data_IF_344387623368
#
_entry.id   IF_344387623368
#
_cell.length_a   1.000
_cell.length_b   1.000
_cell.length_c   1.000
_cell.angle_alpha   90.00
_cell.angle_beta   90.00
_cell.angle_gamma   90.00
#
_symmetry.space_group_name_H-M   'P 1'
#
loop_
_entity.id
_entity.type
_entity.pdbx_description
1 polymer ?
#
# COMPACT_ATOMS: atom_id res chain seq x y z
N UNK A 1 10.50 15.29 22.75
CA UNK A 1 10.31 13.97 21.87
C UNK A 1 11.58 14.14 21.06
N UNK A 2 12.60 13.32 20.75
CA UNK A 2 13.20 13.29 19.35
C UNK A 2 12.77 13.13 17.89
N UNK A 3 13.19 13.49 17.33
CA UNK A 3 12.83 13.59 15.59
C UNK A 3 12.67 11.55 15.35
N UNK A 4 13.61 11.09 15.61
CA UNK A 4 13.52 9.28 15.28
C UNK A 4 12.14 8.25 15.95
N UNK A 5 11.87 9.09 17.13
CA UNK A 5 11.21 8.95 18.06
C UNK A 5 9.48 9.40 17.56
N UNK A 6 9.56 10.62 16.41
CA UNK A 6 8.33 11.37 15.93
C UNK A 6 8.01 10.03 14.71
N UNK A 7 9.18 10.08 14.03
CA UNK A 7 9.16 9.55 13.04
C UNK A 7 8.73 7.66 13.32
N UNK A 8 8.89 7.14 14.05
CA UNK A 8 8.37 6.02 14.48
C UNK A 8 7.06 5.87 14.98
N UNK A 9 6.77 6.84 15.98
CA UNK A 9 5.18 7.07 16.74
C UNK A 9 4.61 7.56 15.37
N UNK A 10 4.48 8.23 14.89
CA UNK A 10 3.68 9.48 14.47
C UNK A 10 3.27 8.54 13.13
N UNK A 11 4.63 7.75 12.29
CA UNK A 11 4.75 7.27 10.43
C UNK A 11 4.01 5.86 11.31
N UNK A 12 4.78 5.15 12.18
CA UNK A 12 4.82 3.34 12.16
C UNK A 12 3.74 2.98 13.10
N UNK A 13 3.75 3.04 14.40
CA UNK A 13 3.38 3.20 15.34
C UNK A 13 1.64 3.21 15.48
N UNK A 14 1.36 4.70 15.08
CA UNK A 14 -0.03 4.99 14.71
C UNK A 14 -0.97 4.30 14.07
N UNK A 15 -0.44 4.56 12.28
CA UNK A 15 -0.73 3.48 11.62
C UNK A 15 -0.60 2.10 12.08
N UNK A 16 0.31 1.15 12.31
CA UNK A 16 -0.07 0.30 12.50
C UNK A 16 -0.65 -0.34 13.33
N UNK A 17 -0.84 0.18 14.59
CA UNK A 17 -2.03 -0.01 15.87
C UNK A 17 -3.31 0.10 15.14
N UNK A 18 -3.49 1.14 14.37
CA UNK A 18 -4.96 2.02 13.68
C UNK A 18 -5.56 0.56 12.63
N UNK A 19 -4.14 -0.22 12.14
CA UNK A 19 -4.52 -0.82 10.92
C UNK A 19 -4.26 -2.42 11.98
N UNK A 20 -4.07 -2.53 12.54
CA UNK A 20 -3.91 -4.03 13.41
C UNK A 20 -5.38 -4.05 13.93
N UNK A 21 -6.20 -2.85 14.67
CA UNK A 21 -7.62 -2.87 15.25
C UNK A 21 -7.77 -2.79 13.91
N UNK A 22 -8.38 -2.17 13.08
CA UNK A 22 -9.39 -1.72 11.89
C UNK A 22 -9.06 -3.14 10.93
N UNK A 23 -8.10 -3.84 11.12
CA UNK A 23 -8.32 -5.16 10.02
C UNK A 23 -8.52 -6.26 11.15
N UNK A 24 -8.55 -6.08 12.39
CA UNK A 24 -9.52 -7.00 13.43
C UNK A 24 -10.67 -7.07 13.42
N UNK A 25 -11.53 -5.90 12.98
CA UNK A 25 -12.42 -5.55 12.95
C UNK A 25 -13.39 -6.04 11.48
N UNK A 26 -12.40 -5.91 10.68
CA UNK A 26 -12.59 -6.48 9.43
C UNK A 26 -13.23 -7.92 9.27
N UNK A 27 -12.01 -8.83 10.03
CA UNK A 27 -12.31 -10.10 10.21
C UNK A 27 -12.91 -10.94 11.13
N UNK A 28 -12.76 -9.94 12.05
CA UNK A 28 -13.78 -10.22 13.37
C UNK A 28 -15.59 -10.45 12.77
N UNK A 29 -15.94 -9.61 11.39
CA UNK A 29 -16.91 -9.51 11.30
C UNK A 29 -17.91 -10.54 10.30
N UNK A 30 -16.58 -11.66 10.18
CA UNK A 30 -16.98 -12.92 9.40
C UNK A 30 -16.81 -14.15 9.93
N UNK A 31 -16.52 -14.43 11.50
CA UNK A 31 -16.37 -15.26 11.91
C UNK A 31 -17.57 -15.74 12.56
N UNK A 32 -18.84 -14.88 13.00
CA UNK A 32 -19.91 -15.04 13.66
C UNK A 32 -20.68 -15.59 12.96
N UNK A 33 -20.42 -15.99 10.86
CA UNK A 33 -21.74 -16.14 10.47
C UNK A 33 -21.98 -17.87 10.13
N UNK A 34 -21.35 -18.72 11.16
CA UNK A 34 -21.73 -20.12 10.92
C UNK A 34 -22.83 -21.03 10.78
N UNK A 35 -23.80 -20.25 10.72
CA UNK A 35 -25.35 -20.73 10.48
C UNK A 35 -26.30 -19.87 10.44
N UNK A 36 -27.38 -19.58 9.79
CA UNK A 36 -28.46 -18.07 9.81
C UNK A 36 -27.91 -17.16 9.02
N UNK A 37 -28.16 -17.48 7.58
CA UNK A 37 -28.70 -15.76 6.49
C UNK A 37 -30.09 -15.55 7.16
N UNK A 38 -29.73 -14.50 7.80
CA UNK A 38 -30.70 -13.26 7.70
C UNK A 38 -30.59 -12.02 8.98
N UNK A 39 -29.99 -12.23 10.23
CA UNK A 39 -30.10 -11.53 11.30
C UNK A 39 -28.62 -10.45 11.38
N UNK A 40 -27.79 -10.95 10.93
CA UNK A 40 -26.19 -10.19 11.20
C UNK A 40 -25.60 -9.84 10.42
N UNK A 41 -25.98 -8.70 9.26
CA UNK A 41 -25.72 -8.49 8.29
C UNK A 41 -25.47 -6.59 8.72
N UNK A 42 -25.91 -6.30 9.73
CA UNK A 42 -25.62 -4.47 9.90
C UNK A 42 -24.96 -4.54 10.70
N UNK A 43 -24.37 -5.47 11.84
CA UNK A 43 -23.17 -5.75 12.79
C UNK A 43 -21.90 -5.63 12.16
N UNK A 44 -21.83 -6.33 11.29
CA UNK A 44 -20.50 -6.82 10.09
C UNK A 44 -20.29 -5.75 9.13
N UNK A 45 -21.64 -4.84 8.73
CA UNK A 45 -20.95 -3.70 8.20
C UNK A 45 -20.68 -2.82 8.65
N UNK A 46 -20.88 -2.76 9.94
CA UNK A 46 -20.61 -1.10 11.20
C UNK A 46 -19.05 -1.38 11.45
N UNK A 47 -18.65 -3.01 11.62
CA UNK A 47 -17.14 -3.44 12.06
C UNK A 47 -16.18 -2.66 10.45
N UNK A 48 -16.76 -3.02 9.84
CA UNK A 48 -16.42 -3.00 8.47
C UNK A 48 -16.21 -1.14 8.14
N UNK A 49 -16.81 -0.59 8.42
CA UNK A 49 -17.04 0.76 8.49
C UNK A 49 -15.98 1.53 9.26
N UNK A 50 -16.26 1.21 10.86
CA UNK A 50 -15.41 1.70 11.77
C UNK A 50 -13.53 0.77 11.65
N UNK A 51 -13.32 -0.16 11.53
CA UNK A 51 -12.06 -0.44 10.88
C UNK A 51 -11.52 0.31 9.20
N UNK A 52 -11.97 1.05 8.51
CA UNK A 52 -12.13 1.73 7.73
C UNK A 52 -11.44 3.00 7.84
N UNK A 53 -12.81 3.28 9.14
CA UNK A 53 -11.71 4.83 9.52
C UNK A 53 -11.03 5.13 10.34
N UNK A 54 -10.84 4.02 11.40
CA UNK A 54 -9.55 3.83 11.98
C UNK A 54 -8.65 3.68 10.72
N UNK A 55 -8.21 3.00 10.25
CA UNK A 55 -7.01 2.88 9.01
C UNK A 55 -6.89 4.31 8.28
N UNK A 56 -8.30 4.99 7.65
CA UNK A 56 -8.43 5.93 6.84
C UNK A 56 -7.82 7.62 8.00
N UNK A 57 -8.58 7.22 8.98
CA UNK A 57 -8.12 8.03 9.98
C UNK A 57 -6.94 8.33 10.22
N UNK A 58 -6.38 7.05 10.84
CA UNK A 58 -5.02 7.10 11.25
C UNK A 58 -3.76 7.45 10.27
N UNK A 59 -4.43 7.48 8.83
CA UNK A 59 -3.04 7.50 8.41
C UNK A 59 -3.46 9.74 7.88
N UNK A 60 -4.61 9.77 7.97
CA UNK A 60 -4.47 11.45 7.94
C UNK A 60 -4.24 12.03 9.19
N UNK A 61 -4.43 11.41 10.41
CA UNK A 61 -3.88 11.71 11.89
C UNK A 61 -2.23 11.99 11.74
N UNK A 62 -2.01 11.17 11.07
CA UNK A 62 -0.57 10.52 10.81
C UNK A 62 0.36 11.75 10.45
N UNK A 63 -0.18 12.30 9.11
CA UNK A 63 0.38 13.25 8.04
C UNK A 63 0.05 14.57 8.94
N UNK A 64 -1.31 14.72 8.52
CA UNK A 64 -1.82 15.99 9.50
C UNK A 64 -1.10 16.28 11.19
N UNK A 65 -1.01 15.68 11.90
CA UNK A 65 0.35 15.90 12.84
C UNK A 65 1.61 15.87 12.77
N UNK A 66 1.91 15.32 11.79
CA UNK A 66 3.42 15.54 11.57
C UNK A 66 3.82 16.91 10.58
N UNK A 67 3.05 17.65 9.82
CA UNK A 67 2.72 18.33 9.15
C UNK A 67 2.55 19.97 10.23
N UNK A 68 1.91 19.80 11.12
CA UNK A 68 1.11 20.35 12.93
C UNK A 68 0.23 21.30 12.02
N UNK A 69 -0.86 20.22 11.11
CA UNK A 69 -1.62 20.53 11.35
C UNK A 69 -2.80 20.84 11.91
N UNK A 70 -2.58 19.58 12.89
CA UNK A 70 -3.72 19.00 13.94
C UNK A 70 -4.14 20.06 14.80
N UNK A 71 -2.63 21.17 15.25
CA UNK A 71 -2.56 22.06 16.36
C UNK A 71 -2.34 23.61 15.57
N UNK A 72 -1.76 23.76 14.65
CA UNK A 72 -1.44 25.28 14.28
C UNK A 72 -2.04 25.73 13.05
N UNK A 73 -3.22 26.29 13.05
CA UNK A 73 -4.07 27.25 12.17
C UNK A 73 -3.29 27.61 11.05
N UNK A 74 -2.13 28.08 11.49
CA UNK A 74 -1.38 29.22 10.67
C UNK A 74 -0.25 27.82 9.74
N UNK A 75 -0.34 27.10 10.05
CA UNK A 75 0.26 25.79 9.28
C UNK A 75 -0.79 25.18 8.34
N UNK A 76 -1.81 25.48 8.57
CA UNK A 76 -2.93 25.44 7.35
C UNK A 76 -2.63 26.30 6.42
N UNK A 77 -3.03 26.87 7.06
CA UNK A 77 -2.98 28.20 5.91
C UNK A 77 -1.70 28.78 4.90
N UNK A 78 -0.64 28.19 5.22
CA UNK A 78 0.77 28.29 4.54
C UNK A 78 0.86 26.48 3.99
N UNK A 79 0.20 25.78 4.63
CA UNK A 79 0.11 24.21 3.53
C UNK A 79 0.24 24.96 2.36
N UNK A 80 0.89 24.75 1.16
CA UNK A 80 0.47 24.63 0.04
C UNK A 80 0.79 23.18 -0.76
N UNK A 81 0.13 22.45 -1.08
CA UNK A 81 0.75 21.09 -2.08
C UNK A 81 1.50 21.70 -3.56
N UNK A 82 2.53 21.70 -2.93
CA UNK A 82 3.73 22.72 -3.94
C UNK A 82 4.01 21.45 -4.81
N UNK A 83 3.90 20.35 -4.05
CA UNK A 83 4.18 19.07 -5.25
C UNK A 83 2.73 17.99 -5.79
N UNK A 84 2.55 17.66 -6.77
CA UNK A 84 1.39 17.19 -6.58
C UNK A 84 1.17 16.14 -6.11
N UNK A 85 2.48 14.90 -5.91
CA UNK A 85 2.18 13.86 -5.01
C UNK A 85 1.84 13.92 -3.35
N UNK A 86 2.03 15.22 -3.13
CA UNK A 86 1.82 15.44 -2.10
C UNK A 86 -0.14 15.13 -1.53
N UNK A 87 -0.76 15.24 -2.54
CA UNK A 87 -2.22 14.68 -2.68
C UNK A 87 -2.36 13.53 -2.26
N UNK A 88 -1.82 12.91 -1.58
CA UNK A 88 -2.09 11.41 -1.60
C UNK A 88 -2.57 11.53 -0.04
N UNK A 89 -2.29 12.88 0.39
CA UNK A 89 -2.82 13.09 1.67
C UNK A 89 -4.49 12.35 2.12
N UNK A 90 -4.62 13.42 0.49
CA UNK A 90 -6.38 12.95 0.33
C UNK A 90 -6.44 11.44 -0.42
N UNK A 91 -6.11 11.22 -1.53
CA UNK A 91 -6.70 10.34 -2.35
C UNK A 91 -5.95 8.83 -1.52
N UNK A 92 -5.26 8.52 -0.59
CA UNK A 92 -5.00 7.42 -0.34
C UNK A 92 -5.92 6.91 1.30
N UNK A 93 -6.19 7.55 1.98
CA UNK A 93 -7.38 7.44 2.65
C UNK A 93 -8.51 7.54 2.45
N UNK A 94 -8.88 8.49 1.34
CA UNK A 94 -10.24 8.52 0.98
C UNK A 94 -10.20 7.22 0.06
N UNK A 95 -9.14 6.56 -0.33
CA UNK A 95 -9.53 5.30 -1.14
C UNK A 95 -9.90 4.19 0.02
N UNK A 96 -9.30 4.32 0.74
CA UNK A 96 -9.41 3.63 1.95
C UNK A 96 -11.00 3.74 2.30
N UNK A 97 -11.35 4.77 2.84
CA UNK A 97 -13.06 5.10 3.11
C UNK A 97 -13.83 4.45 2.29
N UNK A 98 -13.44 5.19 0.95
CA UNK A 98 -14.30 4.82 -0.54
C UNK A 98 -14.67 3.42 -0.40
N UNK A 99 -13.50 2.25 -0.49
CA UNK A 99 -13.94 1.11 -0.44
C UNK A 99 -14.77 0.69 0.58
N UNK A 100 -14.26 1.31 1.89
CA UNK A 100 -15.29 0.63 3.13
C UNK A 100 -16.68 1.13 2.81
N UNK A 101 -16.81 2.02 2.01
CA UNK A 101 -18.19 2.67 2.05
C UNK A 101 -18.85 1.76 0.57
N UNK A 102 -18.17 1.45 -0.31
CA UNK A 102 -18.65 0.43 -1.27
C UNK A 102 -18.91 -1.10 -0.47
N UNK A 103 -18.25 -1.51 0.38
CA UNK A 103 -18.58 -2.43 0.81
C UNK A 103 -20.07 -2.63 2.34
N UNK A 104 -20.48 -0.98 2.04
CA UNK A 104 -21.49 -1.11 2.78
C UNK A 104 -22.77 -1.48 1.90
N UNK A 105 -23.14 -1.14 0.50
CA UNK A 105 -23.70 -0.63 -0.49
C UNK A 105 -24.22 -2.44 -1.20
N UNK A 106 -23.30 -2.99 -1.26
CA UNK A 106 -23.43 -4.34 -2.22
C UNK A 106 -23.49 -5.66 -1.39
N UNK A 107 -24.22 -6.23 -1.88
CA UNK A 107 -25.21 -7.02 -0.99
C UNK A 107 -24.88 -8.51 -1.46
N UNK A 108 -23.59 -8.94 -2.33
CA UNK A 108 -23.02 -9.98 -2.36
C UNK A 108 -21.52 -9.58 -2.77
N UNK A 109 -20.71 -10.57 -2.36
CA UNK A 109 -19.51 -10.69 -2.52
C UNK A 109 -18.94 -10.91 -3.73
N UNK A 110 -19.80 -11.24 -4.81
CA UNK A 110 -19.30 -11.35 -5.67
C UNK A 110 -19.73 -10.34 -7.08
N UNK A 111 -21.00 -9.42 -6.56
CA UNK A 111 -21.52 -7.86 -7.31
C UNK A 111 -20.14 -7.09 -6.99
N UNK A 112 -19.44 -7.25 -5.48
CA UNK A 112 -18.64 -6.42 -4.89
C UNK A 112 -17.28 -6.46 -5.74
N UNK A 113 -16.87 -7.45 -5.80
CA UNK A 113 -15.33 -8.22 -6.63
C UNK A 113 -15.67 -7.72 -8.04
N UNK A 114 -16.89 -7.38 -8.88
CA UNK A 114 -17.06 -6.75 -9.90
C UNK A 114 -17.05 -5.52 -9.76
N UNK A 115 -17.53 -4.47 -8.72
CA UNK A 115 -17.52 -3.17 -9.19
C UNK A 115 -15.76 -2.59 -8.33
N UNK A 116 -15.13 -3.22 -7.76
CA UNK A 116 -14.36 -3.25 -6.71
C UNK A 116 -13.35 -3.18 -7.64
N UNK A 117 -13.41 -3.72 -8.68
CA UNK A 117 -11.74 -4.15 -9.53
C UNK A 117 -11.65 -3.07 -10.26
N UNK A 118 -12.70 -2.66 -11.35
CA UNK A 118 -12.52 -1.35 -12.17
C UNK A 118 -12.56 -0.39 -11.30
N UNK A 119 -13.26 0.09 -10.07
CA UNK A 119 -13.43 1.13 -8.52
C UNK A 119 -11.24 1.54 -9.00
N UNK A 120 -10.42 0.52 -8.23
CA UNK A 120 -9.59 0.16 -8.03
C UNK A 120 -8.34 0.38 -9.49
N UNK A 121 -8.57 0.11 -10.60
CA UNK A 121 -8.17 0.62 -11.60
C UNK A 121 -8.00 1.58 -12.07
N UNK A 122 -9.05 2.41 -11.99
CA UNK A 122 -9.97 3.74 -12.02
C UNK A 122 -8.72 4.53 -11.33
N UNK A 123 -8.69 4.15 -9.63
CA UNK A 123 -8.28 4.84 -9.10
C UNK A 123 -7.03 5.06 -8.98
N UNK A 124 -5.85 3.92 -9.42
CA UNK A 124 -5.04 3.72 -9.75
C UNK A 124 -4.10 4.67 -11.23
N UNK A 125 -5.51 4.54 -11.78
CA UNK A 125 -5.01 5.14 -13.65
C UNK A 125 -4.95 6.79 -12.46
N UNK A 126 -5.91 7.13 -12.37
CA UNK A 126 -6.56 8.64 -11.59
C UNK A 126 -5.43 8.99 -10.84
N UNK A 127 -5.16 8.47 -10.07
CA UNK A 127 -3.93 8.15 -8.32
C UNK A 127 -2.46 8.98 -9.57
N UNK A 128 -2.35 8.03 -10.33
CA UNK A 128 -0.99 8.06 -11.12
C UNK A 128 -1.11 9.35 -11.91
N UNK A 129 -1.71 9.86 -12.32
CA UNK A 129 -2.37 11.20 -13.38
C UNK A 129 -2.53 12.02 -12.37
N UNK A 130 -2.47 12.37 -11.32
CA UNK A 130 -3.14 13.42 -10.35
C UNK A 130 -1.57 14.11 -9.86
N UNK A 131 -1.30 13.04 -9.51
CA UNK A 131 0.45 12.52 -8.85
C UNK A 131 1.72 12.64 -9.43
N UNK A 132 1.97 12.43 -10.73
CA UNK A 132 3.03 12.58 -11.62
C UNK A 132 2.74 13.86 -12.79
N UNK A 133 1.90 14.34 -13.05
CA UNK A 133 1.09 15.50 -13.83
C UNK A 133 2.05 16.44 -13.07
N UNK A 134 3.09 17.10 -13.40
CA UNK A 134 3.24 18.70 -13.26
C UNK A 134 3.76 19.32 -14.66
N UNK A 135 2.92 19.99 -14.81
CA UNK A 135 3.02 20.73 -16.18
C UNK A 135 4.77 21.99 -16.22
N UNK A 136 4.88 22.40 -15.10
CA UNK A 136 6.20 23.26 -14.71
C UNK A 136 7.06 22.81 -15.02
N UNK A 137 7.87 21.57 -14.87
CA UNK A 137 8.59 21.20 -14.09
C UNK A 137 9.26 20.13 -15.48
N UNK A 138 8.43 19.72 -16.24
CA UNK A 138 8.48 18.76 -17.54
C UNK A 138 8.71 19.60 -18.61
N UNK A 139 9.27 20.70 -19.13
CA UNK A 139 9.66 20.98 -20.74
C UNK A 139 10.24 20.42 -21.36
N UNK A 140 9.34 19.33 -22.30
CA UNK A 140 9.15 18.25 -23.65
C UNK A 140 9.28 17.09 -22.86
N UNK A 141 8.26 16.46 -21.70
CA UNK A 141 8.38 15.50 -21.78
C UNK A 141 7.17 14.81 -21.49
N UNK A 142 6.30 15.07 -22.19
CA UNK A 142 5.11 14.71 -22.01
C UNK A 142 5.10 12.81 -22.54
N UNK A 143 5.75 11.96 -23.44
CA UNK A 143 6.02 10.91 -23.43
C UNK A 143 6.30 9.75 -22.16
N UNK A 144 7.91 10.83 -21.62
CA UNK A 144 7.97 9.73 -20.52
C UNK A 144 7.29 10.10 -19.24
N UNK A 145 6.41 10.76 -19.31
CA UNK A 145 5.60 10.86 -18.24
C UNK A 145 3.91 10.22 -18.49
N UNK A 146 3.77 10.15 -19.65
CA UNK A 146 2.85 9.19 -19.97
C UNK A 146 3.42 7.48 -19.50
N UNK A 147 4.29 7.27 -20.00
CA UNK A 147 4.90 5.81 -20.05
C UNK A 147 5.21 5.93 -18.34
N UNK A 148 5.76 6.90 -17.56
CA UNK A 148 5.51 6.50 -16.22
C UNK A 148 4.28 6.04 -15.72
N UNK A 149 3.35 7.01 -16.07
CA UNK A 149 1.88 6.82 -15.56
C UNK A 149 1.10 4.93 -15.93
N UNK A 150 1.88 5.09 -17.30
CA UNK A 150 1.35 3.82 -18.04
C UNK A 150 1.78 2.71 -16.94
N UNK A 151 3.00 2.61 -16.90
CA UNK A 151 4.24 1.71 -16.17
C UNK A 151 3.96 1.07 -14.85
N UNK A 152 3.55 2.70 -13.69
CA UNK A 152 2.85 2.74 -13.06
C UNK A 152 1.75 2.15 -12.04
N UNK A 153 0.54 2.78 -13.13
CA UNK A 153 -0.86 1.88 -13.35
C UNK A 153 -0.62 0.78 -13.86
N UNK A 154 -0.02 -0.05 -14.42
CA UNK A 154 0.03 -1.58 -14.92
C UNK A 154 0.69 -2.21 -13.62
N UNK A 155 1.58 -1.77 -13.10
CA UNK A 155 2.36 -2.45 -12.30
C UNK A 155 1.50 -2.51 -10.90
N UNK A 156 0.23 -0.87 -10.45
CA UNK A 156 0.03 -1.52 -9.29
C UNK A 156 -1.12 -2.26 -9.27
N UNK A 157 -1.96 -2.38 -10.90
CA UNK A 157 -2.93 -3.58 -11.19
C UNK A 157 -2.61 -4.91 -11.21
N UNK A 158 -0.96 -5.19 -12.03
CA UNK A 158 -0.66 -6.13 -11.80
C UNK A 158 0.07 -6.53 -10.46
N UNK A 159 0.04 -5.79 -9.46
CA UNK A 159 0.61 -5.73 -7.86
C UNK A 159 -0.83 -6.16 -7.31
N UNK A 160 -1.60 -5.70 -7.30
CA UNK A 160 -2.57 -5.57 -6.67
C UNK A 160 -3.55 -7.57 -7.02
N UNK A 161 -3.84 -7.93 -8.46
CA UNK A 161 -3.83 -8.93 -8.96
C UNK A 161 -2.95 -9.81 -8.69
N UNK A 162 -2.00 -10.10 -8.30
CA UNK A 162 -0.93 -10.84 -8.14
C UNK A 162 -1.20 -11.28 -6.16
N UNK A 163 -1.41 -10.04 -5.50
CA UNK A 163 -1.07 -10.22 -3.96
C UNK A 163 -3.12 -10.68 -3.92
N UNK A 164 -3.90 -10.60 -4.41
CA UNK A 164 -4.92 -11.23 -4.67
C UNK A 164 -5.29 -12.59 -5.06
N UNK A 165 -4.49 -13.18 -6.09
CA UNK A 165 -3.65 -14.47 -6.17
C UNK A 165 -3.24 -15.18 -5.37
N UNK A 166 -2.16 -15.05 -4.58
CA UNK A 166 -1.25 -15.43 -3.82
C UNK A 166 -2.56 -15.70 -2.32
N UNK A 167 -3.21 -14.94 -1.89
CA UNK A 167 -4.27 -15.27 -0.99
C UNK A 167 -4.89 -16.12 -1.21
N UNK A 168 -5.69 -16.02 -2.57
CA UNK A 168 -6.62 -16.89 -3.06
C UNK A 168 -5.89 -18.91 -3.26
N UNK A 169 -4.17 -18.90 -3.19
CA UNK A 169 -3.23 -19.98 -3.32
C UNK A 169 -3.29 -19.93 -1.98
N UNK A 170 -4.15 -19.47 -1.01
CA UNK A 170 -3.34 -20.21 0.79
C UNK A 170 -2.43 -19.28 1.22
N UNK A 171 -1.54 -18.46 0.15
CA UNK A 171 -0.55 -17.58 0.83
C UNK A 171 -1.25 -16.21 1.93
N UNK A 172 -1.86 -16.29 2.44
CA UNK A 172 -2.87 -14.89 2.56
C UNK A 172 -1.84 -14.61 3.79
N UNK A 173 -1.18 -15.58 4.76
CA UNK A 173 -0.75 -15.41 5.73
C UNK A 173 0.79 -14.62 5.57
N UNK A 174 2.10 -14.65 4.45
CA UNK A 174 2.45 -14.46 4.13
C UNK A 174 2.62 -12.99 2.67
N UNK A 175 0.93 -13.00 2.15
CA UNK A 175 1.24 -12.04 1.21
C UNK A 175 1.65 -10.83 1.50
N UNK A 176 1.14 -10.40 2.96
CA UNK A 176 1.69 -8.90 3.39
C UNK A 176 3.17 -8.60 3.58
N UNK A 177 3.84 -9.72 3.95
CA UNK A 177 5.35 -9.50 3.90
C UNK A 177 5.80 -9.13 2.51
N UNK A 178 5.25 -9.59 1.44
CA UNK A 178 5.69 -9.12 0.05
C UNK A 178 5.77 -7.92 -0.17
N UNK A 179 4.63 -7.43 0.06
CA UNK A 179 4.15 -6.04 0.07
C UNK A 179 5.50 -4.84 0.99
N UNK A 180 5.53 -5.44 2.07
CA UNK A 180 6.44 -4.82 3.26
C UNK A 180 7.95 -4.55 2.61
N UNK A 181 8.12 -6.06 2.04
CA UNK A 181 9.34 -6.09 1.48
C UNK A 181 9.91 -4.64 -0.22
N UNK A 182 8.24 -4.64 -0.70
CA UNK A 182 8.52 -3.44 -1.86
C UNK A 182 8.42 -2.29 -0.85
N UNK A 183 7.41 -1.70 0.08
CA UNK A 183 8.06 -0.66 0.78
C UNK A 183 8.92 -0.71 1.45
N UNK A 184 9.52 -1.54 1.98
CA UNK A 184 10.84 -1.20 2.44
C UNK A 184 12.45 -0.83 1.44
N UNK A 185 11.90 -1.37 0.03
CA UNK A 185 12.66 -1.00 -1.22
C UNK A 185 12.57 0.40 -1.58
N UNK A 186 11.03 0.95 -1.70
CA UNK A 186 10.92 1.70 -1.73
C UNK A 186 11.40 2.54 -1.11
N UNK A 187 10.79 2.88 0.18
CA UNK A 187 11.49 3.67 1.65
C UNK A 187 13.30 3.76 2.11
N UNK A 188 14.09 2.97 1.47
CA UNK A 188 15.16 2.89 1.07
C UNK A 188 15.47 3.89 0.29
N UNK A 189 14.62 3.96 -1.15
CA UNK A 189 14.90 4.68 -2.26
C UNK A 189 14.79 6.13 -2.48
N UNK A 190 13.31 6.26 -1.45
CA UNK A 190 12.74 7.53 -1.02
C UNK A 190 13.26 8.13 -0.05
N UNK A 191 13.71 7.75 0.95
CA UNK A 191 14.25 8.45 1.73
C UNK A 191 15.75 9.28 1.40
N UNK A 192 16.87 8.43 0.47
CA UNK A 192 17.37 8.96 -0.10
C UNK A 192 17.25 10.17 -1.08
N UNK A 193 15.70 10.06 -1.77
CA UNK A 193 15.73 11.10 -2.33
C UNK A 193 14.92 12.28 -2.18
N UNK A 194 13.67 12.21 -1.49
CA UNK A 194 13.05 13.35 -0.32
C UNK A 194 12.52 12.65 0.69
N UNK A 195 12.84 13.19 2.21
CA UNK A 195 12.48 12.74 2.90
C UNK A 195 11.11 12.75 3.39
N UNK A 196 10.23 13.36 2.68
CA UNK A 196 8.70 13.88 3.26
C UNK A 196 8.56 12.56 2.44
N UNK A 197 9.09 12.37 0.88
CA UNK A 197 8.14 10.86 0.34
C UNK A 197 8.53 9.59 1.39
N UNK A 198 9.60 9.47 1.71
CA UNK A 198 10.01 8.73 2.63
C UNK A 198 9.15 8.44 3.82
N UNK A 199 8.55 9.54 4.34
CA UNK A 199 7.95 9.80 5.76
C UNK A 199 6.66 8.42 5.17
N UNK A 200 5.79 8.87 3.94
CA UNK A 200 4.76 8.17 3.33
C UNK A 200 4.97 6.75 3.43
N UNK A 201 6.16 6.66 2.73
CA UNK A 201 6.49 5.10 2.49
C UNK A 201 6.39 4.28 4.08
N UNK A 202 7.00 5.11 4.91
CA UNK A 202 6.91 4.53 6.38
C UNK A 202 5.53 4.47 7.06
N UNK A 203 4.40 5.49 6.81
CA UNK A 203 3.08 5.64 6.88
C UNK A 203 2.54 4.31 6.57
N UNK A 204 2.65 4.03 5.40
CA UNK A 204 2.05 2.33 4.38
C UNK A 204 3.40 1.19 5.11
N UNK A 205 4.34 1.47 5.60
CA UNK A 205 5.04 -0.05 6.39
C UNK A 205 4.00 -0.19 7.75
N UNK A 206 3.51 0.96 8.30
CA UNK A 206 3.19 0.75 9.94
C UNK A 206 1.48 -0.02 9.46
N UNK A 207 1.01 0.48 8.36
CA UNK A 207 -0.12 -0.09 8.13
C UNK A 207 -0.25 -1.32 7.87
N UNK A 208 0.85 -1.76 6.59
CA UNK A 208 1.06 -2.97 6.19
C UNK A 208 1.53 -4.09 7.67
N UNK A 209 2.38 -4.03 8.44
CA UNK A 209 3.02 -4.24 9.72
C UNK A 209 1.12 -4.73 10.44
N UNK A 210 0.43 -3.69 10.40
CA UNK A 210 -0.75 -3.88 11.44
C UNK A 210 -1.64 -5.29 10.81
N UNK A 211 -1.79 -5.17 9.52
CA UNK A 211 -2.02 -6.23 8.80
C UNK A 211 -2.01 -7.11 8.89
N UNK A 212 -0.34 -7.44 8.50
CA UNK A 212 0.43 -8.67 9.00
C UNK A 212 -0.14 -9.23 9.85
N UNK A 213 0.26 -8.55 11.44
CA UNK A 213 -0.02 -8.75 12.60
C UNK A 213 -1.23 -10.18 12.62
N UNK A 214 -2.30 -9.02 11.99
CA UNK A 214 -3.56 -9.67 12.19
C UNK A 214 -3.82 -10.98 11.63
N UNK A 215 -3.00 -10.89 10.04
CA UNK A 215 -3.30 -11.80 9.28
C UNK A 215 -2.59 -13.30 9.77
N UNK A 216 -1.58 -13.38 10.58
CA UNK A 216 -1.05 -14.70 11.08
C UNK A 216 -1.58 -14.96 12.35
N UNK A 217 -2.79 -13.96 12.90
CA UNK A 217 -3.43 -14.36 14.19
C UNK A 217 -4.99 -15.14 13.78
N UNK A 218 -5.68 -14.78 12.71
CA UNK A 218 -6.40 -14.99 12.02
C UNK A 218 -6.53 -15.97 11.28
N UNK A 219 -6.03 -17.40 11.51
CA UNK A 219 -6.09 -18.71 10.68
C UNK A 219 -7.38 -18.98 10.11
N UNK A 220 -7.17 -18.78 8.84
CA UNK A 220 -7.98 -18.44 7.73
C UNK A 220 -8.35 -20.38 7.49
N UNK A 221 -9.15 -20.93 7.67
CA UNK A 221 -9.59 -22.22 7.30
C UNK A 221 -10.15 -22.21 5.91
N UNK A 222 -11.10 -21.31 5.73
CA UNK A 222 -11.06 -20.99 4.39
C UNK A 222 -10.62 -20.45 3.30
N UNK A 223 -10.72 -20.59 1.72
CA UNK A 223 -10.56 -19.96 0.87
C UNK A 223 -11.36 -18.43 0.44
N UNK A 224 -12.17 -18.20 1.43
CA UNK A 224 -13.20 -17.13 0.92
C UNK A 224 -12.63 -16.16 2.36
N UNK A 225 -11.70 -16.46 3.15
CA UNK A 225 -11.48 -15.66 4.27
C UNK A 225 -10.08 -14.68 3.56
N UNK A 226 -9.36 -14.94 2.19
CA UNK A 226 -8.03 -13.99 2.28
C UNK A 226 -8.43 -12.53 1.70
N UNK A 227 -9.74 -12.34 0.66
CA UNK A 227 -9.78 -11.98 -0.89
C UNK A 227 -9.60 -10.08 -0.63
N UNK A 228 -10.33 -9.67 0.35
CA UNK A 228 -11.41 -8.56 0.51
C UNK A 228 -11.15 -7.41 1.75
N UNK A 229 -11.19 -8.27 2.82
CA UNK A 229 -11.16 -7.32 4.20
C UNK A 229 -10.07 -7.13 4.44
N UNK A 230 -8.73 -7.52 3.81
CA UNK A 230 -7.14 -6.87 3.92
C UNK A 230 -7.10 -5.96 2.65
N UNK A 231 -7.56 -6.05 1.65
CA UNK A 231 -6.86 -5.67 0.30
C UNK A 231 -7.82 -3.93 0.50
N UNK A 232 -8.93 -4.03 1.28
CA UNK A 232 -9.70 -2.60 1.84
C UNK A 232 -8.10 -1.45 2.02
N UNK A 233 -6.91 -2.04 3.07
CA UNK A 233 -6.32 -1.60 3.84
C UNK A 233 -4.68 -1.51 2.64
N UNK A 234 -4.76 -2.55 2.34
CA UNK A 234 -3.32 -3.31 1.25
C UNK A 234 -2.93 -2.40 0.01
N UNK A 235 -4.38 -2.74 -1.40
CA UNK A 235 -4.18 -2.01 -1.98
C UNK A 235 -4.15 -0.80 -2.40
N UNK A 236 -4.54 0.49 -1.68
CA UNK A 236 -4.18 1.88 -1.71
C UNK A 236 -3.16 1.96 -1.51
N UNK A 237 -2.33 1.17 -0.59
CA UNK A 237 -0.95 1.26 0.09
C UNK A 237 -0.01 0.30 -1.48
N UNK A 238 -0.17 -0.10 -2.10
CA UNK A 238 0.12 -0.66 -3.60
C UNK A 238 0.56 0.37 -4.63
N UNK A 239 -0.80 1.50 -4.69
CA UNK A 239 -0.70 2.26 -5.25
C UNK A 239 0.09 3.52 -4.89
N UNK A 240 -0.02 3.92 -3.56
CA UNK A 240 1.05 5.05 -3.27
C UNK A 240 2.22 4.55 -3.44
N UNK A 241 3.06 3.20 -2.67
CA UNK A 241 4.47 2.53 -3.27
C UNK A 241 4.63 2.61 -4.51
N UNK A 242 4.19 2.46 -5.41
CA UNK A 242 4.51 2.84 -7.02
C UNK A 242 4.48 4.63 -7.43
N UNK A 243 3.58 5.05 -6.38
CA UNK A 243 3.63 6.50 -6.96
C UNK A 243 4.66 7.21 -6.38
N UNK A 244 5.27 6.41 -4.92
CA UNK A 244 6.46 7.08 -4.22
C UNK A 244 7.76 6.50 -5.01
N UNK A 245 8.00 5.44 -5.69
CA UNK A 245 9.05 4.95 -6.34
C UNK A 245 9.15 5.90 -7.73
N UNK A 246 8.30 6.29 -8.57
CA UNK A 246 8.01 6.45 -9.45
C UNK A 246 8.65 8.48 -9.71
N UNK A 247 7.27 9.41 -8.00
CA UNK A 247 8.05 10.68 -7.75
C UNK A 247 9.56 10.35 -7.26
N UNK A 248 10.31 9.53 -6.77
CA UNK A 248 11.84 9.61 -6.65
C UNK A 248 12.82 9.72 -7.87
N UNK A 249 12.08 9.84 -9.12
CA UNK A 249 12.79 10.28 -10.17
C UNK A 249 13.33 11.75 -9.96
N UNK A 250 12.05 12.46 -9.56
CA UNK A 250 12.26 13.80 -9.67
C UNK A 250 13.45 14.97 -8.28
N UNK A 251 13.23 14.19 -7.76
CA UNK A 251 14.29 14.24 -6.41
C UNK A 251 15.90 13.98 -6.25
N UNK A 252 16.18 13.08 -7.73
CA UNK A 252 17.25 12.81 -7.78
C UNK A 252 18.57 13.16 -9.19
N UNK A 253 19.51 13.62 -8.76
CA UNK A 253 20.06 14.27 -9.90
C UNK A 253 20.77 12.86 -10.43
N UNK A 254 20.46 11.69 -10.21
CA UNK A 254 21.01 10.70 -11.37
C UNK A 254 20.10 9.69 -10.43
N UNK A 255 19.44 8.92 -12.06
CA UNK A 255 18.14 8.40 -12.55
C UNK A 255 18.61 6.78 -12.03
N UNK A 256 18.08 6.09 -11.22
CA UNK A 256 18.02 5.03 -10.95
C UNK A 256 18.27 3.89 -12.08
N UNK A 257 18.75 2.86 -12.04
CA UNK A 257 18.93 1.64 -13.07
C UNK A 257 17.47 1.48 -13.41
N UNK A 258 17.05 1.07 -15.02
CA UNK A 258 15.51 0.85 -15.37
C UNK A 258 14.83 -0.05 -14.76
N UNK A 259 16.04 -1.30 -14.23
CA UNK A 259 15.99 -2.62 -14.41
C UNK A 259 15.54 -2.74 -12.62
N UNK A 260 16.49 -2.02 -12.23
CA UNK A 260 16.07 -1.95 -10.29
C UNK A 260 14.80 -1.09 -10.42
N UNK A 261 14.13 -0.34 -10.36
CA UNK A 261 13.25 0.47 -10.90
C UNK A 261 12.14 -0.57 -10.99
N UNK A 262 11.77 -1.15 -12.26
CA UNK A 262 11.30 -2.14 -12.86
C UNK A 262 10.91 -3.44 -11.83
N UNK A 263 12.35 -3.85 -11.59
CA UNK A 263 11.99 -5.11 -10.01
C UNK A 263 11.66 -4.64 -9.10
N UNK A 264 11.62 -4.02 -8.53
CA UNK A 264 11.11 -2.92 -6.98
C UNK A 264 9.23 -2.43 -7.40
N UNK A 265 9.18 -1.78 -8.71
CA UNK A 265 8.02 -1.57 -8.80
C UNK A 265 6.92 -3.13 -9.22
N UNK A 266 7.47 -4.12 -10.04
CA UNK A 266 6.69 -5.19 -10.04
C UNK A 266 7.08 -6.07 -9.02
N UNK A 267 7.86 -6.05 -8.08
CA UNK A 267 8.26 -6.84 -6.95
C UNK A 267 6.72 -7.75 -6.31
N UNK A 268 5.79 -7.73 -5.94
CA UNK A 268 4.96 -8.30 -5.54
C UNK A 268 4.20 -9.53 -6.54
N UNK A 269 3.89 -8.88 -8.08
CA UNK A 269 4.61 -9.39 -9.60
C UNK A 269 5.22 -10.85 -9.54
N UNK A 270 6.09 -10.41 -9.26
CA UNK A 270 7.42 -11.52 -9.07
C UNK A 270 7.43 -12.52 -8.93
N UNK A 271 7.00 -12.06 -7.31
CA UNK A 271 6.79 -13.09 -6.19
C UNK A 271 5.08 -14.30 -6.58
N UNK A 272 4.20 -13.30 -6.90
CA UNK A 272 3.05 -14.06 -7.48
C UNK A 272 3.73 -14.46 -8.90
N UNK A 273 4.41 -14.43 -10.11
CA UNK A 273 4.65 -15.74 -10.45
C UNK A 273 5.57 -16.82 -10.24
N UNK A 274 6.06 -16.44 -9.58
CA UNK A 274 7.18 -17.95 -8.78
C UNK A 274 6.54 -18.29 -7.76
N UNK A 275 5.34 -17.93 -7.24
CA UNK A 275 4.41 -18.66 -6.31
C UNK A 275 3.55 -19.47 -7.34
N UNK A 276 2.64 -18.81 -8.52
CA UNK A 276 2.43 -19.54 -10.12
C UNK A 276 3.16 -21.45 -10.16
N UNK A 277 3.93 -20.55 -10.49
CA UNK A 277 5.20 -21.70 -10.77
C UNK A 277 5.33 -22.70 -9.90
N UNK A 278 5.87 -22.54 -8.63
CA UNK A 278 6.50 -23.31 -7.72
C UNK A 278 5.00 -23.78 -6.76
N UNK A 279 3.83 -23.79 -7.34
CA UNK A 279 2.53 -23.95 -6.68
C UNK A 279 2.12 -25.33 -7.54
N UNK A 280 2.70 -25.64 -8.33
CA UNK A 280 2.51 -26.99 -8.89
C UNK A 280 3.37 -27.89 -8.68
N UNK A 281 4.10 -27.61 -7.91
CA UNK A 281 5.32 -28.98 -7.04
C UNK A 281 5.03 -29.59 -5.65
N UNK A 282 3.64 -29.16 -5.21
CA UNK A 282 3.37 -29.96 -4.40
C UNK A 282 3.21 -29.62 -3.02
N UNK A 283 4.78 -28.95 -2.76
CA UNK A 283 5.53 -28.34 -1.62
C UNK A 283 5.21 -27.18 -1.11
N UNK A 284 4.37 -26.66 0.08
CA UNK A 284 3.75 -24.83 0.40
C UNK A 284 5.26 -24.34 0.46
N UNK A 285 6.31 -25.08 1.35
CA UNK A 285 7.27 -24.36 1.91
C UNK A 285 8.30 -23.90 0.42
N UNK A 286 8.24 -24.15 -0.16
CA UNK A 286 9.00 -24.08 -1.76
C UNK A 286 8.70 -22.42 -2.02
N UNK A 287 7.37 -22.09 -1.98
CA UNK A 287 6.88 -20.90 -2.44
C UNK A 287 7.67 -19.79 -1.01
N UNK A 288 7.20 -19.69 -0.07
CA UNK A 288 7.60 -18.81 0.95
C UNK A 288 9.09 -18.76 0.71
N UNK A 289 9.60 -19.89 0.47
CA UNK A 289 11.69 -19.79 0.12
C UNK A 289 11.62 -18.98 -0.91
N UNK A 290 11.53 -19.48 -1.88
CA UNK A 290 11.61 -18.47 -3.19
C UNK A 290 11.36 -17.45 -3.10
N UNK A 291 10.15 -16.78 -2.71
CA UNK A 291 9.41 -15.45 -2.29
C UNK A 291 10.55 -14.46 -1.26
N UNK A 292 10.78 -15.35 -0.35
CA UNK A 292 11.72 -14.73 0.51
C UNK A 292 13.31 -14.37 -0.20
N UNK A 293 13.90 -15.64 -0.99
CA UNK A 293 14.94 -15.02 -1.64
C UNK A 293 15.03 -13.94 -2.35
N UNK A 294 13.54 -13.97 -3.02
CA UNK A 294 13.43 -12.91 -4.37
C UNK A 294 13.51 -11.60 -3.46
N UNK A 295 12.64 -11.42 -2.46
CA UNK A 295 12.62 -10.29 -1.32
C UNK A 295 13.84 -9.31 -0.82
N UNK A 296 14.57 -10.63 -0.37
CA UNK A 296 15.68 -10.06 0.27
C UNK A 296 16.98 -10.05 -1.00
N UNK A 297 17.35 -10.63 -1.95
CA UNK A 297 17.80 -10.46 -2.78
C UNK A 297 17.80 -8.86 -3.58
N UNK A 298 16.47 -8.73 -3.91
CA UNK A 298 16.02 -7.13 -4.33
C UNK A 298 16.33 -5.87 -3.51
N UNK A 299 16.55 -6.07 -1.98
CA UNK A 299 16.29 -5.32 -0.39
C UNK A 299 17.86 -5.11 -0.62
N UNK A 300 18.65 -6.29 -0.74
CA UNK A 300 19.90 -6.08 -0.94
C UNK A 300 20.73 -5.72 -1.84
N UNK A 301 20.21 -5.77 -3.42
CA UNK A 301 20.18 -4.93 -4.32
C UNK A 301 19.97 -3.50 -4.55
N UNK A 302 19.30 -3.28 -3.88
CA UNK A 302 18.42 -2.09 -3.40
C UNK A 302 20.22 -1.04 -2.45
N UNK A 303 19.95 -1.55 -1.38
CA UNK A 303 21.01 -1.03 -0.21
C UNK A 303 22.12 -1.00 -1.40
N UNK A 304 22.69 -2.01 -1.80
CA UNK A 304 24.15 -1.98 -2.61
C UNK A 304 24.00 -0.67 -3.79
N UNK A 305 23.08 -0.97 -4.55
CA UNK A 305 23.38 0.22 -5.65
C UNK A 305 22.90 1.22 -5.39
N UNK A 306 21.88 2.08 -3.98
CA UNK A 306 21.77 2.85 -3.76
C UNK A 306 22.99 3.79 -2.83
N UNK A 307 23.56 4.15 -3.21
CA UNK A 307 24.92 4.56 -2.55
C UNK A 307 24.04 5.78 -1.54
N UNK A 308 24.27 6.06 -0.18
CA UNK A 308 24.12 7.19 0.52
C UNK A 308 24.06 8.16 0.04
N UNK A 309 23.40 9.26 0.06
CA UNK A 309 22.94 10.46 -0.42
C UNK A 309 24.52 11.41 0.62
N UNK A 310 25.70 11.54 -0.82
CA UNK A 310 26.39 12.45 0.01
C UNK A 310 26.32 13.77 -0.09
N UNK A 311 25.98 14.52 0.58
CA UNK A 311 25.80 15.89 0.35
C UNK A 311 27.09 16.76 0.43
N UNK A 312 27.20 16.70 -0.44
CA UNK A 312 28.15 18.19 -1.16
C UNK A 312 27.88 19.51 -0.69
N UNK A 313 26.95 19.19 0.19
CA UNK A 313 26.51 20.68 0.56
C UNK A 313 26.94 21.33 1.78
#
# INVERSE_FOLDING_TARGET
MSFEQQVLFQRILLPGLASLVGCWLFLSSKSESGGEEDATYPHARWKTLLGCLLIGGSLLVSDFWQRELLWDPMAWTSWTASYRWQWLIWLIPGAVLGLGLLRLFSVSEREQSALVWPALCLFAIGAHYLTIFEPETWPNWLTPMFQAILIGSAASILNMASLHSLVATGASRWTPLVLLAQLGCVAAIAIQSYASLGEWVLTGIGVTLGATCVSFFYSAKSRLFGVWPLAIALYPIVISASICLLSTGYFRSRPLPIGLTGVVLFLPSLVGFLDFVYGRYGRPWYRIVWAAVACIAVLIAVILITEPFQSDW
#
